data_IF_485110632126
#
_entry.id   IF_485110632126
#
_cell.length_a   1.000
_cell.length_b   1.000
_cell.length_c   1.000
_cell.angle_alpha   90.00
_cell.angle_beta   90.00
_cell.angle_gamma   90.00
#
_symmetry.space_group_name_H-M   'P 1'
#
loop_
_entity.id
_entity.type
_entity.pdbx_description
1 polymer ?
#
# COMPACT_ATOMS: atom_id res chain seq x y z
N UNK A 1 -15.43 20.35 -3.11
CA UNK A 1 -15.47 18.67 -2.25
C UNK A 1 -13.99 18.09 -2.97
N UNK A 2 -13.43 17.20 -2.12
CA UNK A 2 -11.98 16.94 -2.59
C UNK A 2 -12.35 15.88 -2.91
N UNK A 3 -11.67 14.85 -4.17
CA UNK A 3 -11.84 14.19 -4.86
C UNK A 3 -10.87 12.66 -4.10
N UNK A 4 -10.99 12.01 -2.90
CA UNK A 4 -10.02 11.16 -3.08
C UNK A 4 -9.55 10.20 -3.67
N UNK A 5 -8.90 10.02 -4.49
CA UNK A 5 -8.07 8.92 -5.49
C UNK A 5 -7.71 7.77 -4.07
N UNK A 6 -7.90 6.60 -4.75
CA UNK A 6 -7.52 5.34 -3.85
C UNK A 6 -7.96 3.93 -4.73
N UNK A 7 -6.86 2.84 -4.12
CA UNK A 7 -7.02 1.42 -4.81
C UNK A 7 -8.62 0.88 -4.40
N UNK A 8 -8.79 -0.22 -3.97
CA UNK A 8 -9.59 -0.68 -3.57
C UNK A 8 -9.41 -1.52 -2.43
N UNK A 9 -8.12 -2.06 -2.45
CA UNK A 9 -7.65 -3.09 -1.16
C UNK A 9 -7.95 -2.92 -0.32
N UNK A 10 -8.20 -3.07 0.95
CA UNK A 10 -8.64 -3.07 2.54
C UNK A 10 -7.79 -2.16 3.10
N UNK A 11 -6.33 -2.03 2.80
CA UNK A 11 -5.80 -1.60 3.12
C UNK A 11 -5.54 0.39 2.80
N UNK A 12 -5.57 0.10 1.14
CA UNK A 12 -5.87 1.80 0.22
C UNK A 12 -6.58 1.98 0.96
N UNK A 13 -7.79 1.75 1.08
CA UNK A 13 -9.42 2.18 1.72
C UNK A 13 -9.35 2.63 3.04
N UNK A 14 -8.51 1.76 3.60
CA UNK A 14 -8.41 2.28 5.11
C UNK A 14 -7.30 3.83 5.23
N UNK A 15 -6.30 3.55 4.78
CA UNK A 15 -5.61 5.10 4.59
C UNK A 15 -6.23 6.14 3.89
N UNK A 16 -7.10 5.85 3.08
CA UNK A 16 -7.56 6.91 2.19
C UNK A 16 -8.84 7.37 3.50
N UNK A 17 -9.61 6.54 4.07
CA UNK A 17 -10.29 7.27 4.77
C UNK A 17 -9.85 7.84 6.10
N UNK A 18 -8.27 7.45 6.52
CA UNK A 18 -7.68 8.11 7.75
C UNK A 18 -7.42 10.17 6.92
N UNK A 19 -7.09 9.84 5.68
CA UNK A 19 -6.88 11.32 5.14
C UNK A 19 -8.46 12.07 5.16
N UNK A 20 -9.20 11.40 4.67
CA UNK A 20 -10.63 11.50 5.02
C UNK A 20 -11.19 12.75 5.99
N UNK A 21 -10.85 11.53 7.10
CA UNK A 21 -11.19 12.24 8.54
C UNK A 21 -10.48 13.07 8.98
N UNK A 22 -9.17 12.98 8.49
CA UNK A 22 -8.43 14.23 8.87
C UNK A 22 -8.85 15.56 7.82
N UNK A 23 -8.90 15.86 6.79
CA UNK A 23 -9.97 16.95 5.84
C UNK A 23 -10.82 17.33 6.17
N UNK A 24 -11.76 16.48 6.89
CA UNK A 24 -13.19 16.62 7.08
C UNK A 24 -13.34 17.23 8.70
N UNK A 25 -12.14 17.12 9.32
CA UNK A 25 -11.64 17.51 10.56
C UNK A 25 -11.25 18.89 10.47
N UNK A 26 -10.95 19.41 9.15
CA UNK A 26 -10.54 20.75 9.35
C UNK A 26 -11.31 21.29 8.39
N UNK A 27 -12.46 21.11 8.35
CA UNK A 27 -13.53 21.20 7.89
C UNK A 27 -13.85 21.26 6.14
N UNK A 28 -13.14 20.60 5.64
CA UNK A 28 -13.16 20.21 3.77
C UNK A 28 -13.83 19.19 3.58
N UNK A 29 -14.88 19.01 2.83
CA UNK A 29 -15.68 18.29 2.48
C UNK A 29 -15.10 17.17 1.15
N UNK A 30 -14.84 16.13 1.97
CA UNK A 30 -14.17 14.85 0.47
C UNK A 30 -14.83 13.62 0.47
N UNK A 31 -14.56 12.98 -0.84
CA UNK A 31 -15.05 12.13 -1.37
C UNK A 31 -13.74 10.75 -1.37
N UNK A 32 -14.31 9.61 -1.28
CA UNK A 32 -13.35 8.44 -1.78
C UNK A 32 -14.05 8.03 -3.35
N UNK A 33 -12.91 8.25 -4.19
CA UNK A 33 -12.73 7.42 -5.39
C UNK A 33 -11.86 6.24 -5.97
N UNK A 34 -12.36 5.06 -5.30
CA UNK A 34 -11.62 4.11 -5.88
C UNK A 34 -11.06 3.83 -7.50
N UNK A 35 -10.09 3.52 -7.54
CA UNK A 35 -9.93 3.00 -9.07
C UNK A 35 -9.00 1.97 -9.07
N UNK A 36 -9.30 1.06 -10.05
CA UNK A 36 -8.73 0.08 -10.01
C UNK A 36 -7.70 -0.15 -10.87
N UNK A 37 -6.41 -0.64 -9.78
CA UNK A 37 -5.28 -0.81 -10.83
C UNK A 37 -5.18 -2.22 -11.81
N UNK A 38 -4.04 -1.97 -12.48
CA UNK A 38 -3.86 -3.55 -13.19
C UNK A 38 -2.95 -4.46 -12.39
N UNK A 39 -2.26 -4.10 -10.96
CA UNK A 39 -1.68 -4.86 -10.19
C UNK A 39 -2.69 -5.46 -9.10
N UNK A 40 -3.97 -4.96 -9.38
CA UNK A 40 -4.78 -5.55 -8.42
C UNK A 40 -5.70 -6.38 -9.06
N UNK A 41 -5.82 -6.18 -10.44
CA UNK A 41 -6.13 -7.72 -11.33
C UNK A 41 -5.17 -9.02 -11.10
N UNK A 42 -3.79 -8.95 -11.05
CA UNK A 42 -3.30 -9.84 -11.22
C UNK A 42 -2.67 -10.39 -9.53
N UNK A 43 -3.09 -11.93 -8.55
CA UNK A 43 -3.40 -12.22 -8.10
C UNK A 43 -2.24 -13.29 -7.33
N UNK A 44 -2.21 -13.82 -8.78
CA UNK A 44 -0.89 -14.85 -9.17
C UNK A 44 0.35 -14.82 -9.08
N UNK A 45 0.79 -13.69 -9.95
CA UNK A 45 2.19 -13.70 -9.99
C UNK A 45 3.30 -12.92 -8.93
N UNK A 46 4.10 -13.01 -8.35
CA UNK A 46 4.87 -12.49 -7.34
C UNK A 46 5.35 -10.84 -7.90
N UNK A 47 4.77 -9.88 -7.50
CA UNK A 47 5.06 -8.56 -7.89
C UNK A 47 6.64 -8.20 -8.41
N UNK A 48 7.39 -8.85 -7.61
CA UNK A 48 9.36 -8.78 -8.30
C UNK A 48 9.02 -9.16 -9.47
N UNK A 49 8.24 -9.98 -10.17
CA UNK A 49 8.29 -10.40 -11.53
C UNK A 49 7.70 -9.65 -12.35
N UNK A 50 6.46 -9.14 -12.08
CA UNK A 50 5.75 -8.01 -13.22
C UNK A 50 6.87 -7.02 -13.53
N UNK A 51 7.83 -6.25 -13.21
CA UNK A 51 8.77 -5.70 -13.30
C UNK A 51 8.68 -4.27 -13.70
N UNK A 52 7.64 -3.76 -13.39
CA UNK A 52 6.53 -2.32 -14.36
C UNK A 52 6.90 -1.58 -12.70
N UNK A 53 7.64 -0.50 -12.62
CA UNK A 53 7.67 0.65 -12.42
C UNK A 53 6.78 1.00 -11.72
N UNK A 54 5.88 1.38 -10.68
CA UNK A 54 4.88 2.20 -10.64
C UNK A 54 3.45 1.50 -11.19
N UNK A 55 3.27 0.43 -11.26
CA UNK A 55 2.28 -0.74 -11.49
C UNK A 55 0.58 -0.26 -10.95
N UNK A 56 1.08 0.24 -9.53
CA UNK A 56 0.20 0.84 -8.29
C UNK A 56 0.00 2.02 -8.15
N UNK A 57 0.98 2.73 -8.96
CA UNK A 57 0.98 4.69 -9.03
C UNK A 57 0.19 4.94 -10.48
N UNK A 58 0.58 4.36 -11.65
CA UNK A 58 0.27 4.52 -12.89
C UNK A 58 -1.05 5.36 -12.59
N UNK A 59 -1.62 4.51 -12.19
CA UNK A 59 -3.44 4.68 -12.38
C UNK A 59 -3.98 5.51 -11.87
N UNK A 60 -3.65 5.56 -10.37
CA UNK A 60 -4.01 7.00 -9.53
C UNK A 60 -3.03 8.33 -10.65
N UNK A 61 -2.32 7.91 -11.08
CA UNK A 61 -1.39 9.00 -11.37
C UNK A 61 -2.28 9.92 -12.75
N UNK A 62 -2.69 8.74 -13.71
CA UNK A 62 -3.07 9.38 -14.93
C UNK A 62 -4.72 9.80 -14.35
N UNK A 63 -5.10 9.61 -13.07
CA UNK A 63 -6.32 9.91 -12.61
C UNK A 63 -6.33 11.31 -12.18
N UNK A 64 -4.88 11.82 -11.88
CA UNK A 64 -4.82 13.30 -11.10
C UNK A 64 -4.18 13.72 -12.15
N UNK A 65 -4.08 13.91 -13.27
CA UNK A 65 -3.04 14.57 -14.28
C UNK A 65 -4.75 14.81 -15.12
N UNK A 66 -5.44 13.59 -15.72
CA UNK A 66 -6.77 14.40 -16.32
C UNK A 66 -8.11 14.35 -14.92
N UNK A 67 -7.68 15.19 -14.00
CA UNK A 67 -8.39 15.80 -13.08
C UNK A 67 -9.76 15.43 -12.61
N UNK A 68 -9.62 13.74 -12.52
CA UNK A 68 -10.72 12.81 -12.13
C UNK A 68 -10.64 12.65 -10.60
N UNK A 69 -9.55 13.03 -9.85
CA UNK A 69 -9.48 12.97 -8.73
C UNK A 69 -8.39 14.47 -8.36
N UNK A 70 -8.24 14.63 -7.33
CA UNK A 70 -7.78 15.70 -6.90
C UNK A 70 -6.45 15.64 -5.90
N UNK A 71 -6.36 14.61 -5.27
CA UNK A 71 -5.38 13.83 -4.09
C UNK A 71 -5.01 12.31 -4.43
N UNK A 72 -4.44 11.46 -4.46
CA UNK A 72 -4.05 10.30 -4.61
C UNK A 72 -3.53 10.01 -3.47
N UNK A 73 -4.02 8.93 -2.66
CA UNK A 73 -3.37 8.47 -1.35
C UNK A 73 -2.82 6.81 -1.93
N UNK A 74 -1.16 6.77 -1.26
CA UNK A 74 -0.70 5.86 -1.43
C UNK A 74 0.31 5.42 -0.14
N UNK A 75 0.37 4.21 0.03
CA UNK A 75 1.49 3.61 0.89
C UNK A 75 2.85 4.15 0.42
N UNK A 76 3.82 4.93 1.04
CA UNK A 76 4.81 5.68 0.36
C UNK A 76 6.01 4.55 -0.09
N UNK A 77 6.20 3.59 0.54
CA UNK A 77 7.01 2.14 -0.16
C UNK A 77 6.72 2.26 -1.78
N UNK A 78 5.28 2.74 -2.27
CA UNK A 78 5.01 2.04 -3.55
C UNK A 78 4.60 3.41 -4.31
N UNK A 79 4.99 4.65 -3.41
CA UNK A 79 5.44 5.52 -4.70
C UNK A 79 7.36 5.27 -5.30
N UNK A 80 7.11 6.03 -6.47
CA UNK A 80 8.74 5.97 -6.81
C UNK A 80 9.05 7.33 -6.55
N UNK A 81 10.61 6.71 -6.53
CA UNK A 81 11.28 7.77 -6.39
C UNK A 81 11.42 8.84 -7.39
N UNK A 82 11.14 9.00 -8.63
CA UNK A 82 11.02 10.19 -9.38
C UNK A 82 9.07 9.89 -9.73
N UNK A 83 8.70 11.18 -9.32
CA UNK A 83 7.21 11.19 -9.97
C UNK A 83 6.78 11.60 -11.18
N UNK A 84 5.50 10.90 -11.97
CA UNK A 84 5.34 12.24 -13.21
C UNK A 84 5.22 13.33 -13.58
N UNK A 85 5.75 13.62 -14.40
CA UNK A 85 5.65 15.54 -14.23
C UNK A 85 4.09 15.93 -13.81
N UNK A 86 4.22 17.09 -13.03
CA UNK A 86 2.85 17.63 -13.19
C UNK A 86 2.02 17.19 -11.91
N UNK A 87 3.11 16.13 -10.80
CA UNK A 87 2.65 15.32 -9.53
C UNK A 87 3.50 15.65 -8.46
N UNK A 88 3.31 15.89 -7.52
CA UNK A 88 3.82 16.22 -6.35
C UNK A 88 3.42 15.28 -4.96
N UNK A 89 4.04 15.22 -3.99
CA UNK A 89 4.02 14.96 -3.04
C UNK A 89 4.10 15.85 -2.12
N UNK A 90 2.17 16.18 -1.86
CA UNK A 90 1.79 17.65 -0.72
C UNK A 90 1.73 16.90 0.64
N UNK A 91 1.71 15.69 0.78
CA UNK A 91 1.76 15.66 2.36
C UNK A 91 2.16 14.31 2.98
N UNK A 92 2.58 14.32 3.82
CA UNK A 92 3.05 12.62 4.51
C UNK A 92 2.27 12.66 6.03
N UNK A 93 1.38 11.11 5.66
CA UNK A 93 0.79 11.16 7.17
C UNK A 93 2.39 10.90 8.61
N UNK A 94 1.74 10.78 9.88
CA UNK A 94 2.60 10.51 10.95
C UNK A 94 2.52 9.01 10.39
N UNK A 95 3.72 8.41 11.20
CA UNK A 95 4.64 7.15 10.51
C UNK A 95 3.55 6.51 11.72
N UNK A 96 3.31 5.23 11.50
CA UNK A 96 2.90 4.09 12.75
C UNK A 96 4.25 3.37 12.96
N UNK A 97 3.61 2.17 13.64
CA UNK A 97 4.87 1.11 13.95
C UNK A 97 5.60 0.70 12.77
N UNK A 98 7.08 0.53 12.88
CA UNK A 98 7.82 0.10 11.91
C UNK A 98 7.66 -1.08 12.66
N UNK A 99 7.37 -1.81 13.22
CA UNK A 99 8.03 -3.36 13.88
C UNK A 99 6.70 -4.27 12.79
N UNK A 100 7.44 -5.62 11.88
CA UNK A 100 6.72 -6.31 11.78
C UNK A 100 6.29 -7.00 12.58
N UNK A 101 5.16 -8.30 12.55
CA UNK A 101 4.47 -8.87 13.50
C UNK A 101 4.46 -10.12 12.61
N UNK A 102 4.60 -11.02 13.37
CA UNK A 102 4.20 -12.71 13.09
C UNK A 102 2.70 -12.84 13.31
N UNK A 103 1.65 -13.55 12.57
CA UNK A 103 0.58 -13.87 12.44
C UNK A 103 0.67 -15.33 12.92
N UNK A 104 -0.04 -15.84 13.92
CA UNK A 104 -0.28 -17.51 14.17
C UNK A 104 -1.50 -17.84 13.65
N UNK A 105 -1.38 -18.90 13.30
CA UNK A 105 -3.45 -19.76 12.96
C UNK A 105 -3.43 -19.96 13.91
N UNK A 106 -5.21 -20.13 14.79
CA UNK A 106 -5.02 -20.66 15.88
C UNK A 106 -4.99 -21.73 15.80
N UNK A 107 -5.19 -22.70 15.10
CA UNK A 107 -4.87 -24.13 15.29
C UNK A 107 -3.23 -24.26 15.08
N UNK A 108 -1.98 -23.95 15.44
CA UNK A 108 -0.98 -24.46 15.32
C UNK A 108 -0.24 -23.67 16.81
N UNK A 109 -0.29 -24.66 17.29
CA UNK A 109 0.53 -24.06 18.46
C UNK A 109 2.24 -23.39 18.25
N UNK A 110 2.86 -22.39 19.22
CA UNK A 110 3.56 -21.73 19.28
C UNK A 110 4.62 -22.37 19.28
N UNK A 111 4.50 -23.62 19.97
CA UNK A 111 5.66 -24.30 20.36
C UNK A 111 6.04 -25.67 19.53
N UNK A 112 6.02 -25.73 18.37
CA UNK A 112 6.03 -26.51 17.56
C UNK A 112 7.69 -26.59 16.93
N UNK A 113 8.75 -27.46 17.16
CA UNK A 113 10.19 -27.24 16.40
C UNK A 113 10.10 -27.10 15.27
N UNK A 114 9.60 -26.90 14.22
CA UNK A 114 9.68 -26.89 12.65
C UNK A 114 8.24 -25.74 12.91
N UNK A 115 8.94 -24.15 11.93
CA UNK A 115 8.23 -23.15 11.96
C UNK A 115 8.44 -22.94 10.29
N UNK A 116 7.02 -23.58 9.64
CA UNK A 116 6.64 -22.75 8.33
C UNK A 116 6.32 -21.20 8.46
N UNK A 117 6.80 -20.54 8.06
CA UNK A 117 6.76 -19.03 7.52
C UNK A 117 6.47 -18.64 6.31
N UNK A 118 5.12 -18.09 6.43
CA UNK A 118 4.74 -17.48 4.93
C UNK A 118 5.08 -16.43 5.25
N UNK A 119 5.85 -15.45 3.55
CA UNK A 119 5.85 -14.40 3.70
C UNK A 119 6.16 -13.94 1.79
N UNK A 120 5.27 -12.95 1.56
CA UNK A 120 5.91 -12.42 0.06
C UNK A 120 7.14 -11.43 0.00
N UNK A 121 7.45 -11.27 1.17
CA UNK A 121 8.69 -10.07 1.11
C UNK A 121 10.00 -10.55 1.27
N UNK A 122 10.46 -10.53 -0.26
CA UNK A 122 12.40 -11.41 -0.09
C UNK A 122 13.10 -10.79 1.13
N UNK A 123 12.55 -9.42 1.16
CA UNK A 123 13.77 -9.10 2.10
C UNK A 123 13.32 -10.24 3.82
N UNK A 124 12.19 -10.05 4.20
CA UNK A 124 12.14 -10.77 5.21
C UNK A 124 12.73 -11.90 5.26
N UNK A 125 11.87 -12.68 4.21
CA UNK A 125 12.40 -13.81 4.31
C UNK A 125 13.96 -14.00 4.02
N UNK A 126 15.11 -13.34 3.41
CA UNK A 126 16.56 -13.01 3.88
C UNK A 126 16.63 -12.64 5.12
N UNK A 127 16.03 -11.92 6.22
CA UNK A 127 16.71 -11.55 7.29
C UNK A 127 16.29 -12.90 8.14
N UNK A 128 15.04 -13.63 8.35
CA UNK A 128 14.49 -14.43 9.15
C UNK A 128 15.53 -15.53 8.83
N UNK A 129 16.12 -16.55 7.24
CA UNK A 129 17.01 -17.18 6.85
C UNK A 129 18.27 -16.54 7.64
N UNK A 130 18.81 -15.33 7.63
CA UNK A 130 19.78 -15.37 8.31
C UNK A 130 19.91 -15.56 9.88
N UNK A 131 18.84 -15.38 10.82
CA UNK A 131 18.27 -15.94 12.01
C UNK A 131 18.38 -17.07 12.29
N UNK A 132 17.61 -17.79 11.19
CA UNK A 132 17.06 -19.08 11.65
C UNK A 132 17.35 -19.86 10.57
N UNK A 133 18.49 -20.20 9.84
CA UNK A 133 18.88 -20.98 8.66
C UNK A 133 18.38 -22.13 8.54
N UNK A 134 17.60 -22.89 9.43
CA UNK A 134 17.14 -24.49 9.47
C UNK A 134 15.39 -24.55 9.31
#
# INVERSE_FOLDING_TARGET
MIRIGTRKSALALWQANQVKSQLEALGASAVLVPVESEGDQNLTDPLYKMGIQGIFTKTLDTALLNKKIDIAVHSLKDVPTMLAEGIEISAVLSRGSSQDVIAYHPQYAVNSQKKIIGTGSLRRKAQWLRKYPD
#
